data_IF_073337279899
#
_entry.id   IF_073337279899
#
_cell.length_a   1.000
_cell.length_b   1.000
_cell.length_c   1.000
_cell.angle_alpha   90.00
_cell.angle_beta   90.00
_cell.angle_gamma   90.00
#
_symmetry.space_group_name_H-M   'P 1'
#
loop_
_entity.id
_entity.type
_entity.pdbx_description
1 polymer ?
#
# COMPACT_ATOMS: atom_id res chain seq x y z
N UNK A 1 -12.20 10.80 -15.83
CA UNK A 1 -10.56 10.17 -16.04
C UNK A 1 -9.99 9.01 -15.19
N UNK A 2 -9.57 8.19 -15.43
CA UNK A 2 -9.20 7.38 -14.07
C UNK A 2 -7.93 6.92 -14.28
N UNK A 3 -7.07 6.87 -12.89
CA UNK A 3 -5.76 6.62 -12.83
C UNK A 3 -5.71 4.66 -12.06
N UNK A 4 -4.01 4.05 -12.26
CA UNK A 4 -4.04 3.05 -11.48
C UNK A 4 -2.74 3.19 -10.63
N UNK A 5 -2.48 1.99 -9.83
CA UNK A 5 -1.69 2.41 -8.94
C UNK A 5 -0.92 0.90 -9.28
N UNK A 6 0.50 1.02 -9.85
CA UNK A 6 1.48 -0.42 -9.90
C UNK A 6 2.37 -0.93 -9.20
N UNK A 7 2.30 -1.41 -7.52
CA UNK A 7 2.90 -2.06 -6.93
C UNK A 7 3.49 -3.18 -6.97
N UNK A 8 4.94 -2.86 -6.82
CA UNK A 8 5.77 -4.02 -6.90
C UNK A 8 6.22 -4.41 -5.35
N UNK A 9 6.34 -5.73 -5.43
CA UNK A 9 6.50 -6.22 -3.62
C UNK A 9 7.86 -7.36 -4.22
N UNK A 10 8.52 -6.48 -3.37
CA UNK A 10 9.98 -7.29 -2.97
C UNK A 10 10.35 -8.15 -1.92
N UNK A 11 11.52 -8.58 -1.85
CA UNK A 11 11.93 -9.25 -0.33
C UNK A 11 13.46 -9.37 -0.90
N UNK A 12 13.87 -8.38 0.25
CA UNK A 12 15.75 -7.79 0.27
C UNK A 12 17.03 -9.25 -0.28
N UNK A 13 16.59 -10.61 0.15
CA UNK A 13 17.33 -11.54 -0.02
C UNK A 13 16.65 -12.37 -1.08
N UNK A 14 15.85 -12.03 -1.32
CA UNK A 14 14.88 -12.66 -2.54
C UNK A 14 15.30 -12.33 -4.00
N UNK A 15 15.89 -13.20 -5.25
CA UNK A 15 16.05 -12.03 -6.59
C UNK A 15 14.64 -12.44 -6.87
N UNK A 16 14.28 -11.16 -7.55
CA UNK A 16 12.97 -11.31 -8.05
C UNK A 16 12.30 -11.56 -9.63
N UNK A 17 13.85 -11.77 -10.52
CA UNK A 17 13.75 -12.81 -11.25
C UNK A 17 13.75 -13.66 -11.37
N UNK A 18 14.09 -14.70 -10.23
CA UNK A 18 13.66 -16.07 -9.95
C UNK A 18 12.73 -16.62 -8.96
N UNK A 19 11.80 -15.82 -8.08
CA UNK A 19 11.20 -15.72 -7.20
C UNK A 19 10.00 -16.93 -7.68
N UNK A 20 10.41 -18.26 -8.08
CA UNK A 20 9.58 -19.07 -8.35
C UNK A 20 8.42 -19.20 -6.86
N UNK A 21 9.11 -18.59 -6.07
CA UNK A 21 8.35 -19.19 -4.50
C UNK A 21 7.25 -18.38 -4.14
N UNK A 22 6.19 -18.00 -5.46
CA UNK A 22 4.87 -17.60 -5.12
C UNK A 22 4.37 -17.43 -3.57
N UNK A 23 4.20 -18.81 -2.92
CA UNK A 23 3.73 -18.95 -1.74
C UNK A 23 4.17 -17.64 -0.42
N UNK A 24 5.26 -16.95 -0.72
CA UNK A 24 6.05 -15.88 0.05
C UNK A 24 5.20 -14.94 -0.02
N UNK A 25 4.67 -14.52 -1.55
CA UNK A 25 3.31 -13.27 -1.84
C UNK A 25 2.39 -13.32 -1.34
N UNK A 26 1.53 -15.19 -0.86
CA UNK A 26 0.42 -14.98 -0.57
C UNK A 26 0.11 -14.84 1.06
N UNK A 27 1.32 -14.73 1.39
CA UNK A 27 1.33 -14.04 3.12
C UNK A 27 1.50 -12.46 3.48
N UNK A 28 1.43 -11.64 1.82
CA UNK A 28 1.08 -10.55 1.86
C UNK A 28 0.08 -9.59 1.52
N UNK A 29 -0.42 -8.84 2.60
CA UNK A 29 -1.48 -8.40 2.25
C UNK A 29 -1.83 -6.74 2.58
N UNK A 30 -2.05 -6.27 1.76
CA UNK A 30 -2.36 -4.07 1.39
C UNK A 30 -3.79 -3.92 1.74
N UNK A 31 -3.75 -3.14 2.63
CA UNK A 31 -5.49 -2.24 2.08
C UNK A 31 -4.88 -0.85 2.11
N UNK A 32 -5.47 -0.38 0.91
CA UNK A 32 -5.86 1.13 0.41
C UNK A 32 -6.93 2.16 0.85
N UNK A 33 -6.26 3.08 1.57
CA UNK A 33 -7.32 4.34 2.29
C UNK A 33 -7.27 5.50 1.01
N UNK A 34 -8.57 5.79 0.70
CA UNK A 34 -8.30 7.35 0.03
C UNK A 34 -8.26 8.35 1.22
N UNK A 35 -7.29 8.91 1.55
CA UNK A 35 -7.37 9.97 2.16
C UNK A 35 -8.21 11.51 2.10
N UNK A 36 -8.30 12.11 0.67
CA UNK A 36 -8.43 13.10 0.64
C UNK A 36 -10.10 12.96 1.16
N UNK A 37 -11.32 11.68 0.36
CA UNK A 37 -12.20 11.75 0.67
C UNK A 37 -12.51 10.59 1.58
N UNK A 38 -12.06 10.35 2.50
CA UNK A 38 -12.34 9.52 3.69
C UNK A 38 -12.70 8.34 3.84
N UNK A 39 -12.21 7.29 2.83
CA UNK A 39 -13.07 5.84 2.61
C UNK A 39 -11.90 4.91 2.05
N UNK A 40 -12.29 3.15 2.69
CA UNK A 40 -11.09 2.35 1.96
C UNK A 40 -11.93 2.25 0.68
N UNK A 41 -11.06 1.65 0.19
CA UNK A 41 -11.05 1.07 -1.09
C UNK A 41 -11.78 -0.50 -1.70
N UNK A 42 -12.85 -0.47 -2.07
CA UNK A 42 -12.99 -1.68 -2.81
C UNK A 42 -13.01 -2.16 -4.10
N UNK A 43 -12.42 -3.70 -4.35
CA UNK A 43 -11.86 -3.71 -5.77
C UNK A 43 -12.17 -5.40 -5.77
N UNK A 44 -12.30 -5.55 -7.27
CA UNK A 44 -12.55 -6.70 -7.71
C UNK A 44 -11.35 -7.31 -8.45
N UNK A 45 -10.74 -8.48 -8.36
CA UNK A 45 -9.34 -8.84 -8.98
C UNK A 45 -10.49 -9.60 -10.23
N UNK A 46 -9.41 -9.24 -11.40
CA UNK A 46 -9.42 -10.14 -12.61
C UNK A 46 -8.64 -11.40 -12.70
N UNK A 47 -8.41 -12.45 -11.77
CA UNK A 47 -7.47 -13.33 -11.82
C UNK A 47 -6.77 -13.69 -13.30
N UNK A 48 -7.45 -13.40 -14.87
CA UNK A 48 -6.76 -13.75 -15.58
C UNK A 48 -5.68 -13.06 -16.28
N UNK A 49 -5.93 -11.88 -15.55
CA UNK A 49 -4.75 -10.51 -15.45
C UNK A 49 -3.93 -10.09 -14.99
N UNK A 50 -4.15 -10.62 -13.51
CA UNK A 50 -3.70 -10.03 -12.02
C UNK A 50 -3.96 -9.02 -11.61
N UNK A 51 -5.28 -8.06 -12.44
CA UNK A 51 -5.22 -6.66 -11.68
C UNK A 51 -6.59 -6.09 -11.10
N UNK A 52 -6.71 -5.58 -10.10
CA UNK A 52 -7.60 -5.26 -9.46
C UNK A 52 -8.66 -3.92 -9.79
N UNK A 53 -9.54 -4.15 -9.97
CA UNK A 53 -10.30 -2.99 -10.86
C UNK A 53 -11.06 -2.57 -9.43
N UNK A 54 -10.88 -1.23 -9.16
CA UNK A 54 -12.22 -0.21 -8.19
C UNK A 54 -13.49 -0.74 -8.20
N UNK A 55 -13.94 -0.96 -7.73
CA UNK A 55 -15.48 -1.13 -7.81
C UNK A 55 -16.38 -0.17 -7.07
N UNK A 56 -15.90 -0.07 -5.72
CA UNK A 56 -16.64 1.10 -4.95
C UNK A 56 -15.86 1.48 -3.69
N UNK A 57 -16.07 2.02 -2.60
CA UNK A 57 -15.31 2.03 -1.10
C UNK A 57 -16.41 1.83 0.09
N UNK A 58 -15.57 1.84 1.24
CA UNK A 58 -16.47 1.10 2.35
C UNK A 58 -16.03 2.23 3.33
N UNK A 59 -16.66 2.37 5.02
CA UNK A 59 -16.06 3.59 5.97
C UNK A 59 -15.52 2.47 6.63
N UNK A 60 -15.63 1.49 6.78
CA UNK A 60 -15.06 0.47 7.86
C UNK A 60 -14.23 0.01 6.95
N UNK A 61 -12.70 -0.37 7.88
CA UNK A 61 -11.95 -0.84 7.78
C UNK A 61 -11.93 -2.47 7.17
N UNK A 62 -12.31 -2.82 8.70
CA UNK A 62 -13.25 -4.17 8.17
C UNK A 62 -13.40 -5.28 6.58
N UNK A 63 -14.51 -4.08 6.16
CA UNK A 63 -15.06 -4.46 4.55
C UNK A 63 -14.39 -4.13 3.60
N UNK A 64 -12.62 -3.52 4.03
CA UNK A 64 -11.79 -2.72 3.07
C UNK A 64 -11.26 -4.05 1.89
N UNK A 65 -11.13 -3.84 0.85
CA UNK A 65 -10.33 -5.47 -0.13
C UNK A 65 -9.22 -5.35 0.47
N UNK A 66 -8.63 -6.54 0.48
CA UNK A 66 -7.27 -7.01 1.19
C UNK A 66 -7.06 -7.11 -0.39
N UNK A 67 -5.63 -6.40 -0.52
CA UNK A 67 -4.71 -6.55 -1.97
C UNK A 67 -3.91 -7.76 -1.68
N UNK A 68 -3.41 -8.42 -2.47
CA UNK A 68 -2.33 -9.64 -2.22
C UNK A 68 -1.43 -9.54 -3.81
N UNK A 69 -0.28 -9.65 -3.30
CA UNK A 69 0.87 -9.70 -4.71
C UNK A 69 0.60 -10.49 -5.63
N UNK A 70 0.35 -10.56 -6.64
CA UNK A 70 0.20 -11.63 -8.02
C UNK A 70 1.50 -11.47 -8.72
N UNK A 71 1.10 -12.72 -9.82
CA UNK A 71 2.00 -12.53 -10.92
C UNK A 71 1.26 -11.90 -11.99
N UNK A 72 1.90 -10.76 -13.03
CA UNK A 72 0.81 -10.20 -13.88
C UNK A 72 2.27 -9.41 -14.65
N UNK A 73 1.61 -10.10 -16.02
CA UNK A 73 2.64 -9.90 -17.16
C UNK A 73 3.86 -10.37 -16.97
N UNK A 74 3.32 -11.76 -16.35
CA UNK A 74 4.78 -13.04 -16.18
C UNK A 74 5.96 -12.00 -15.09
N UNK A 75 5.57 -10.86 -14.26
CA UNK A 75 6.15 -10.14 -13.22
C UNK A 75 5.37 -11.00 -12.08
N UNK A 76 6.72 -11.46 -10.87
CA UNK A 76 5.81 -11.76 -9.92
C UNK A 76 5.70 -10.67 -8.63
N UNK A 77 5.05 -10.83 -7.85
CA UNK A 77 4.79 -9.76 -6.75
C UNK A 77 4.00 -8.43 -7.02
N UNK A 78 3.31 -8.63 -8.28
CA UNK A 78 2.31 -7.16 -8.71
C UNK A 78 1.22 -6.95 -7.68
N UNK A 79 1.14 -5.67 -7.46
CA UNK A 79 -0.42 -5.32 -7.12
C UNK A 79 -1.08 -4.09 -7.79
N UNK A 80 -1.52 -4.61 -8.61
CA UNK A 80 -1.61 -3.84 -10.02
C UNK A 80 -3.14 -3.22 -9.98
N UNK A 81 -4.03 -2.13 -9.12
CA UNK A 81 -5.08 -1.01 -9.08
C UNK A 81 -5.35 -0.49 -10.26
N UNK A 82 -7.06 -0.69 -10.68
CA UNK A 82 -6.77 0.16 -11.58
C UNK A 82 -8.57 0.79 -11.18
N UNK A 83 -8.77 2.32 -11.77
CA UNK A 83 -10.24 3.15 -11.62
C UNK A 83 -9.99 3.93 -10.57
N UNK A 84 -8.61 4.48 -9.91
CA UNK A 84 -8.35 5.38 -9.24
C UNK A 84 -8.83 6.50 -9.34
N UNK A 85 -8.83 7.67 -8.55
CA UNK A 85 -9.14 9.10 -9.28
C UNK A 85 -7.69 9.81 -8.48
N UNK A 86 -8.09 10.77 -9.29
CA UNK A 86 -6.71 11.96 -8.73
C UNK A 86 -7.17 12.30 -7.38
N UNK A 87 -6.42 11.41 -6.39
CA UNK A 87 -6.49 11.78 -5.07
C UNK A 87 -5.19 11.23 -4.38
N UNK A 88 -5.18 11.74 -3.00
CA UNK A 88 -4.13 11.13 -2.06
C UNK A 88 -4.58 9.79 -1.47
N UNK A 89 -4.01 8.77 -1.78
CA UNK A 89 -3.83 7.65 -1.20
C UNK A 89 -3.26 7.33 0.15
N UNK A 90 -3.30 6.27 1.05
CA UNK A 90 -2.81 5.76 2.45
C UNK A 90 -2.54 4.23 1.53
N UNK A 91 -1.26 3.66 1.66
CA UNK A 91 -1.57 2.48 1.68
C UNK A 91 -0.47 1.32 2.84
N UNK A 92 -1.34 0.53 3.60
CA UNK A 92 -0.63 -0.25 4.22
C UNK A 92 -0.33 -1.43 4.17
N UNK A 93 0.20 -2.01 4.52
CA UNK A 93 0.91 -3.28 5.06
C UNK A 93 0.67 -3.88 5.73
N UNK A 94 -0.76 -4.69 5.67
CA UNK A 94 -1.19 -5.45 6.94
C UNK A 94 -0.73 -6.85 7.52
N UNK A 95 0.05 -7.29 6.84
CA UNK A 95 0.43 -8.68 6.75
C UNK A 95 1.82 -9.33 6.09
N UNK A 96 2.62 -9.26 6.19
CA UNK A 96 4.13 -10.12 5.04
C UNK A 96 4.32 -11.16 5.47
N UNK A 97 5.37 -11.61 4.62
CA UNK A 97 5.75 -13.22 4.89
C UNK A 97 6.11 -13.88 6.23
N UNK A 98 6.09 -14.94 6.42
CA UNK A 98 6.95 -15.73 7.79
C UNK A 98 8.59 -14.96 7.56
N UNK A 99 8.83 -14.38 8.57
CA UNK A 99 10.43 -13.88 8.96
C UNK A 99 11.30 -12.66 8.25
N UNK A 100 10.20 -11.92 7.31
CA UNK A 100 9.91 -10.53 7.25
C UNK A 100 9.65 -9.72 8.22
N UNK A 101 10.10 -8.30 8.08
CA UNK A 101 9.59 -7.29 8.91
C UNK A 101 8.51 -6.46 7.97
N UNK A 102 7.15 -6.46 8.82
CA UNK A 102 6.49 -5.40 8.15
C UNK A 102 6.59 -4.41 8.17
N UNK A 103 6.26 -3.52 7.13
CA UNK A 103 6.34 -2.02 7.00
C UNK A 103 6.28 -1.40 8.18
N UNK A 104 6.95 -0.37 8.75
CA UNK A 104 7.17 0.54 9.54
C UNK A 104 5.73 1.46 9.88
N UNK A 105 5.88 2.17 8.74
CA UNK A 105 4.99 3.68 8.63
C UNK A 105 4.39 3.48 6.90
N UNK A 106 3.34 3.25 6.96
CA UNK A 106 2.20 3.35 5.82
C UNK A 106 3.12 4.15 4.59
N UNK A 107 2.53 4.23 3.75
CA UNK A 107 2.92 4.84 2.50
C UNK A 107 1.99 5.73 1.66
N UNK A 108 1.86 6.70 1.47
CA UNK A 108 1.13 7.92 0.77
C UNK A 108 1.92 8.08 -0.72
N UNK A 109 0.65 7.81 -1.76
CA UNK A 109 0.74 7.95 -2.90
C UNK A 109 -0.34 9.13 -3.41
N UNK A 110 0.37 9.79 -3.76
CA UNK A 110 -0.33 11.25 -4.31
C UNK A 110 -0.90 11.56 -5.85
N UNK A 111 -1.73 11.25 -6.40
CA UNK A 111 -2.06 11.58 -7.70
C UNK A 111 -2.67 12.66 -8.30
N UNK A 112 -2.34 13.23 -8.64
CA UNK A 112 -2.72 14.47 -9.47
C UNK A 112 -2.77 14.94 -10.80
N UNK A 113 -3.86 15.26 -11.62
CA UNK A 113 -4.42 15.36 -12.65
C UNK A 113 -4.54 16.82 -13.02
N UNK A 114 -3.58 17.29 -14.02
CA UNK A 114 -3.79 18.75 -14.52
C UNK A 114 -5.18 18.41 -15.76
N UNK A 115 -6.59 19.12 -15.64
CA UNK A 115 -7.66 19.43 -16.43
C UNK A 115 -7.34 20.64 -17.36
N UNK A 116 -7.81 20.71 -18.53
CA UNK A 116 -7.73 21.63 -19.23
C UNK A 116 -9.75 21.82 -19.14
N UNK A 117 -9.75 22.91 -18.80
CA UNK A 117 -10.98 23.74 -18.34
C UNK A 117 -11.99 24.16 -19.22
N UNK A 118 -11.42 24.39 -20.64
CA UNK A 118 -11.52 25.15 -21.98
C UNK A 118 -12.79 24.70 -22.45
N UNK A 119 -12.87 23.39 -22.68
CA UNK A 119 -14.16 22.64 -23.49
C UNK A 119 -15.12 22.62 -22.90
N UNK A 120 -16.42 23.75 -22.99
CA UNK A 120 -17.53 24.01 -22.37
C UNK A 120 -18.19 23.66 -24.08
N UNK A 121 -17.84 24.34 -24.51
CA UNK A 121 -18.61 24.50 -26.02
C UNK A 121 -19.23 23.71 -26.99
N UNK A 122 -18.71 22.27 -27.24
CA UNK A 122 -19.24 21.49 -27.76
C UNK A 122 -20.10 20.92 -27.55
N UNK A 123 -20.76 20.87 -26.38
CA UNK A 123 -22.22 20.22 -26.10
C UNK A 123 -23.17 21.57 -26.36
N UNK A 124 -23.03 22.95 -25.97
CA UNK A 124 -23.94 24.09 -25.84
C UNK A 124 -24.22 24.36 -27.09
N UNK A 125 -23.19 24.81 -27.90
CA UNK A 125 -23.54 25.15 -29.00
C UNK A 125 -24.35 24.79 -29.92
N UNK A 126 -23.85 23.06 -29.97
CA UNK A 126 -25.19 22.60 -30.90
C UNK A 126 -26.52 21.99 -30.57
N UNK A 127 -26.59 21.37 -29.28
CA UNK A 127 -27.83 20.58 -28.78
C UNK A 127 -28.61 21.37 -27.42
N UNK A 128 -28.02 22.26 -26.96
CA UNK A 128 -28.88 22.85 -25.95
C UNK A 128 -29.20 24.33 -26.44
N UNK A 129 -28.30 25.10 -26.67
CA UNK A 129 -28.56 26.80 -27.08
C UNK A 129 -28.31 26.88 -28.47
N UNK A 130 -29.21 26.91 -29.40
CA UNK A 130 -29.10 26.70 -30.76
C UNK A 130 -28.94 28.18 -30.80
N UNK A 131 -29.22 29.18 -29.95
CA UNK A 131 -28.77 30.48 -30.51
C UNK A 131 -27.38 30.87 -30.42
N UNK A 132 -26.73 30.24 -29.46
CA UNK A 132 -25.50 29.90 -30.15
C UNK A 132 -24.09 29.50 -31.19
N UNK A 133 -25.09 28.27 -31.89
CA UNK A 133 -24.65 27.23 -32.71
C UNK A 133 -23.45 28.05 -33.95
N UNK A 134 -23.69 29.62 -33.94
CA UNK A 134 -23.15 30.33 -34.78
C UNK A 134 -21.93 31.45 -34.19
N UNK A 135 -22.05 31.36 -32.88
CA UNK A 135 -21.10 32.03 -32.53
C UNK A 135 -20.11 31.63 -32.18
N UNK A 136 -18.27 31.99 -33.13
CA UNK A 136 -17.40 31.58 -32.96
C UNK A 136 -16.95 31.55 -31.18
N UNK A 137 -17.16 32.57 -30.44
CA UNK A 137 -16.99 32.92 -29.22
C UNK A 137 -17.23 31.73 -28.25
N UNK A 138 -18.22 31.45 -28.55
CA UNK A 138 -18.49 30.24 -27.58
C UNK A 138 -18.09 28.84 -27.76
N UNK A 139 -17.70 28.63 -28.76
CA UNK A 139 -16.92 27.14 -29.33
C UNK A 139 -15.85 26.99 -28.78
N UNK A 140 -14.89 27.62 -27.98
CA UNK A 140 -13.45 27.68 -27.64
C UNK A 140 -13.01 28.05 -26.13
N UNK A 141 -14.72 27.92 -25.06
CA UNK A 141 -13.89 27.67 -23.53
C UNK A 141 -13.57 29.14 -23.19
N UNK A 142 -13.12 30.22 -24.37
CA UNK A 142 -12.51 31.59 -23.67
C UNK A 142 -13.75 32.29 -23.08
N UNK A 143 -13.65 32.53 -21.82
CA UNK A 143 -14.28 33.33 -21.08
C UNK A 143 -14.54 34.63 -22.10
N UNK A 144 -15.56 34.90 -22.76
CA UNK A 144 -16.14 36.27 -23.52
C UNK A 144 -16.23 37.41 -23.01
N UNK A 145 -15.50 38.18 -23.59
CA UNK A 145 -16.41 39.29 -22.91
C UNK A 145 -17.60 39.25 -23.56
N UNK A 146 -18.41 39.01 -22.41
CA UNK A 146 -20.16 38.86 -22.87
C UNK A 146 -20.65 40.42 -22.17
N UNK A 147 -21.27 41.06 -22.65
CA UNK A 147 -22.11 42.03 -22.65
C UNK A 147 -22.90 41.31 -21.62
N UNK A 148 -23.17 41.48 -20.07
CA UNK A 148 -23.78 40.88 -19.22
C UNK A 148 -25.27 41.17 -19.62
N UNK A 149 -25.75 42.38 -20.20
CA UNK A 149 -27.04 42.22 -20.12
C UNK A 149 -27.64 41.20 -21.63
N UNK A 150 -26.61 40.48 -22.30
CA UNK A 150 -27.33 39.38 -22.95
C UNK A 150 -28.00 38.59 -22.46
N UNK A 151 -29.17 37.85 -23.05
CA UNK A 151 -29.61 36.86 -22.40
C UNK A 151 -28.85 35.35 -22.84
N UNK A 152 -28.25 35.33 -23.50
CA UNK A 152 -27.17 34.08 -24.29
C UNK A 152 -26.13 33.90 -22.44
N UNK A 153 -25.49 34.92 -22.37
CA UNK A 153 -25.08 34.98 -20.82
C UNK A 153 -25.93 34.14 -19.78
N UNK A 154 -26.97 35.14 -19.58
CA UNK A 154 -27.67 34.08 -18.35
C UNK A 154 -27.93 32.54 -18.84
N UNK A 155 -28.35 32.35 -19.90
CA UNK A 155 -28.43 30.91 -20.40
C UNK A 155 -27.03 29.98 -19.97
N UNK A 156 -25.66 30.25 -20.22
CA UNK A 156 -24.50 29.97 -20.20
C UNK A 156 -24.43 29.55 -18.40
N UNK A 157 -24.70 30.43 -18.02
CA UNK A 157 -24.68 30.70 -15.74
C UNK A 157 -25.62 29.53 -15.62
N UNK A 158 -26.52 28.85 -15.91
CA UNK A 158 -27.95 27.78 -16.00
C UNK A 158 -27.25 26.34 -16.30
N UNK A 159 -25.97 26.46 -17.02
CA UNK A 159 -25.76 25.21 -17.44
C UNK A 159 -25.42 24.24 -16.28
N UNK A 160 -25.38 23.11 -16.13
CA UNK A 160 -25.17 22.39 -14.99
C UNK A 160 -23.89 22.06 -15.22
N UNK A 161 -22.82 21.48 -14.22
CA UNK A 161 -21.64 21.69 -14.22
C UNK A 161 -20.86 20.26 -14.95
N UNK A 162 -22.10 19.13 -14.42
CA UNK A 162 -21.60 17.49 -15.19
C UNK A 162 -21.67 18.13 -16.64
N UNK A 163 -22.49 19.23 -17.78
CA UNK A 163 -21.73 18.98 -18.75
C UNK A 163 -20.51 19.71 -19.65
N UNK A 164 -19.69 20.25 -18.36
CA UNK A 164 -18.52 20.75 -18.67
C UNK A 164 -17.88 19.60 -19.25
N UNK A 165 -17.10 19.91 -20.40
CA UNK A 165 -16.49 18.35 -20.79
C UNK A 165 -14.66 18.99 -20.24
N UNK A 166 -13.96 18.36 -19.70
CA UNK A 166 -12.53 18.53 -19.14
C UNK A 166 -11.92 17.62 -19.79
N UNK A 167 -10.44 18.14 -20.22
CA UNK A 167 -9.26 16.96 -21.11
C UNK A 167 -8.37 17.34 -20.02
N UNK A 168 -7.60 15.93 -19.95
CA UNK A 168 -7.11 15.42 -19.16
C UNK A 168 -5.68 16.22 -20.02
N UNK A 169 -5.09 16.89 -19.12
CA UNK A 169 -3.53 17.59 -19.79
C UNK A 169 -2.66 16.57 -19.78
N UNK A 170 -2.65 16.46 -18.28
CA UNK A 170 -1.15 15.57 -17.87
C UNK A 170 -1.81 15.05 -16.54
N UNK A 171 -0.93 13.71 -15.94
CA UNK A 171 -1.07 13.65 -14.65
C UNK A 171 0.38 13.30 -13.96
N UNK A 172 0.16 13.53 -12.98
CA UNK A 172 2.13 13.44 -12.02
C UNK A 172 1.21 12.46 -10.73
N UNK A 173 2.60 11.80 -10.37
CA UNK A 173 2.16 11.19 -9.26
C UNK A 173 3.22 11.22 -8.33
N UNK A 174 3.59 11.38 -6.70
CA UNK A 174 4.51 11.36 -5.92
C UNK A 174 4.30 9.91 -5.08
N UNK A 175 5.12 9.57 -4.04
CA UNK A 175 5.13 8.64 -3.37
C UNK A 175 6.05 8.97 -2.18
N UNK A 176 5.65 9.14 -0.72
CA UNK A 176 5.95 9.93 0.19
C UNK A 176 6.63 10.99 -0.02
N UNK A 177 6.13 12.38 -0.65
CA UNK A 177 6.77 13.17 -1.40
C UNK A 177 7.52 13.43 -2.45
N UNK A 178 7.90 12.16 -2.91
CA UNK A 178 8.71 12.04 -4.24
C UNK A 178 8.35 11.87 -5.34
N UNK A 179 8.60 12.87 -6.46
CA UNK A 179 7.72 12.42 -7.82
C UNK A 179 8.32 11.28 -7.97
N UNK A 180 7.14 10.35 -8.86
CA UNK A 180 7.47 9.38 -9.64
C UNK A 180 7.05 10.04 -11.21
N UNK A 181 7.75 8.33 -12.05
CA UNK A 181 7.31 8.98 -13.50
C UNK A 181 5.90 7.40 -13.76
N UNK A 182 4.67 8.41 -14.15
CA UNK A 182 3.63 7.81 -14.20
C UNK A 182 4.18 6.30 -15.48
N UNK A 183 3.84 5.26 -15.25
CA UNK A 183 3.91 4.39 -16.33
C UNK A 183 2.53 4.71 -17.50
N UNK A 184 2.57 3.78 -18.34
CA UNK A 184 1.86 4.30 -19.33
C UNK A 184 0.81 2.54 -19.46
N UNK A 185 -0.71 2.82 -19.69
CA UNK A 185 -1.66 1.80 -19.91
C UNK A 185 -2.60 1.59 -21.37
N UNK A 186 -2.68 1.10 -21.53
CA UNK A 186 -3.10 0.84 -23.28
C UNK A 186 -2.80 1.76 -23.55
N UNK A 187 -1.43 2.40 -23.72
CA UNK A 187 -1.72 3.72 -24.76
C UNK A 187 -1.76 5.14 -24.02
N UNK A 188 -2.34 5.33 -22.99
CA UNK A 188 -2.59 6.46 -22.14
C UNK A 188 -1.59 6.66 -21.03
N UNK A 189 -1.10 7.83 -21.57
CA UNK A 189 0.31 8.22 -20.89
C UNK A 189 -0.22 8.41 -19.54
N UNK A 190 0.72 8.42 -18.42
CA UNK A 190 0.54 8.75 -17.53
C UNK A 190 -0.72 8.36 -16.53
N UNK A 191 -0.84 7.21 -16.49
CA UNK A 191 -2.08 6.48 -16.06
C UNK A 191 -2.00 5.75 -14.55
N UNK A 192 -0.36 5.06 -14.48
CA UNK A 192 0.08 4.18 -13.28
C UNK A 192 0.94 4.89 -12.56
N UNK A 193 0.91 4.85 -11.29
CA UNK A 193 1.60 5.97 -10.15
C UNK A 193 2.40 4.50 -9.92
N UNK A 194 3.60 4.12 -10.42
CA UNK A 194 4.73 3.28 -9.88
C UNK A 194 5.15 3.25 -8.60
N UNK A 195 4.89 1.61 -7.29
CA UNK A 195 5.51 2.24 -6.19
C UNK A 195 6.20 0.54 -5.98
N UNK A 196 7.26 0.68 -5.18
CA UNK A 196 8.00 -0.22 -4.57
C UNK A 196 8.02 -0.40 -3.51
N UNK A 197 7.78 -2.00 -2.42
CA UNK A 197 7.61 -1.92 -1.47
C UNK A 197 8.73 -3.85 -1.30
N UNK A 198 9.98 -3.09 -0.65
CA UNK A 198 10.93 -3.47 -0.08
C UNK A 198 10.64 -4.44 1.74
N UNK A 199 10.30 -6.05 1.79
CA UNK A 199 10.33 -6.30 3.28
C UNK A 199 12.04 -7.04 3.15
N UNK A 200 12.74 -6.23 4.59
CA UNK A 200 13.37 -7.11 5.14
C UNK A 200 13.81 -8.23 6.17
N UNK A 201 14.58 -9.26 5.81
CA UNK A 201 14.40 -10.46 6.32
C UNK A 201 14.45 -9.64 8.13
N UNK A 202 13.77 -10.25 9.20
CA UNK A 202 13.88 -10.22 10.90
C UNK A 202 15.02 -10.66 11.22
N UNK A 203 15.62 -9.94 12.44
CA UNK A 203 16.65 -10.89 12.59
C UNK A 203 16.48 -11.98 12.89
N UNK A 204 16.41 -13.04 13.04
CA UNK A 204 16.65 -14.32 13.73
C UNK A 204 17.43 -14.33 15.25
N UNK A 205 16.74 -13.40 16.03
CA UNK A 205 17.26 -14.20 17.61
C UNK A 205 17.97 -15.33 17.87
N UNK A 206 19.36 -15.48 18.20
CA UNK A 206 19.72 -16.72 18.20
C UNK A 206 19.46 -17.22 19.26
N UNK A 207 18.54 -18.53 19.00
CA UNK A 207 18.17 -19.40 20.00
C UNK A 207 19.35 -19.63 20.97
N UNK A 208 19.35 -18.78 21.73
CA UNK A 208 20.23 -19.21 22.88
C UNK A 208 19.64 -20.14 23.56
N UNK A 209 18.42 -20.22 23.65
CA UNK A 209 17.40 -20.73 24.78
C UNK A 209 17.47 -22.68 24.92
N UNK A 210 17.45 -23.23 23.84
CA UNK A 210 17.31 -25.04 24.04
C UNK A 210 18.72 -25.78 24.45
N UNK A 211 20.05 -25.62 24.10
CA UNK A 211 20.82 -26.26 25.23
C UNK A 211 21.23 -25.90 25.83
N UNK A 212 21.24 -24.61 26.59
CA UNK A 212 22.62 -24.08 27.31
C UNK A 212 21.68 -24.34 28.40
N UNK A 213 20.03 -23.96 28.98
CA UNK A 213 20.10 -23.84 30.31
C UNK A 213 20.17 -25.17 30.87
N UNK A 214 19.37 -26.57 30.25
CA UNK A 214 19.56 -27.71 30.88
C UNK A 214 21.59 -28.36 31.33
N UNK A 215 22.04 -27.84 30.76
CA UNK A 215 23.44 -27.88 31.17
C UNK A 215 23.83 -27.41 32.13
N UNK A 216 23.75 -26.33 32.30
CA UNK A 216 23.95 -25.37 33.62
C UNK A 216 22.87 -25.90 35.01
N UNK A 217 21.72 -26.11 35.25
CA UNK A 217 21.28 -26.90 35.63
C UNK A 217 21.51 -28.56 35.93
N UNK A 218 22.19 -29.10 35.18
CA UNK A 218 22.67 -30.78 35.80
C UNK A 218 23.99 -30.42 36.15
N UNK A 219 24.74 -29.54 35.94
CA UNK A 219 25.94 -28.45 36.44
C UNK A 219 25.66 -28.06 37.63
N UNK A 220 24.97 -27.11 38.14
CA UNK A 220 24.65 -26.56 39.13
C UNK A 220 24.08 -28.43 40.51
N UNK A 221 23.34 -29.34 39.93
CA UNK A 221 22.87 -30.19 40.94
C UNK A 221 23.46 -30.84 41.61
N UNK A 222 24.79 -31.21 40.18
CA UNK A 222 25.98 -31.70 40.34
C UNK A 222 27.20 -31.66 41.58
N UNK A 223 27.42 -30.04 41.41
CA UNK A 223 28.03 -29.56 42.38
C UNK A 223 27.48 -29.59 44.20
N UNK A 224 25.66 -29.37 43.77
CA UNK A 224 24.87 -29.19 45.16
C UNK A 224 25.35 -30.69 45.99
N UNK A 225 25.02 -31.46 44.92
CA UNK A 225 25.09 -33.32 45.47
C UNK A 225 26.60 -33.09 46.13
N UNK A 226 27.61 -33.10 44.90
CA UNK A 226 29.07 -32.95 46.00
C UNK A 226 29.27 -32.61 46.88
N UNK A 227 28.89 -31.31 46.86
CA UNK A 227 28.81 -30.43 48.22
C UNK A 227 28.14 -30.68 49.58
N UNK A 228 26.86 -31.26 49.71
CA UNK A 228 26.43 -32.07 50.62
C UNK A 228 27.28 -33.67 50.70
N UNK A 229 27.55 -34.25 49.76
CA UNK A 229 28.79 -35.36 50.30
C UNK A 229 29.88 -35.13 51.33
N UNK A 230 30.41 -34.06 50.60
CA UNK A 230 32.03 -33.61 51.09
C UNK A 230 31.32 -33.12 52.91
N UNK A 231 30.02 -32.16 53.05
CA UNK A 231 29.63 -32.37 54.48
C UNK A 231 29.50 -33.55 55.04
N UNK A 232 28.21 -34.58 54.64
CA UNK A 232 28.68 -35.43 55.48
C UNK A 232 29.56 -36.17 56.20
N UNK A 233 30.87 -36.26 54.68
CA UNK A 233 31.91 -36.84 55.48
C UNK A 233 32.95 -36.26 56.21
N UNK A 234 32.53 -34.58 56.39
CA UNK A 234 32.85 -33.85 57.60
C UNK A 234 32.28 -34.05 58.73
N UNK A 235 30.90 -34.23 58.84
CA UNK A 235 30.06 -34.53 60.21
C UNK A 235 30.57 -35.57 60.69
N UNK A 236 30.43 -36.68 60.01
CA UNK A 236 31.37 -38.10 60.44
C UNK A 236 32.43 -38.07 60.99
N UNK A 237 33.42 -37.14 60.17
CA UNK A 237 34.65 -37.33 60.49
C UNK A 237 35.00 -36.47 62.40
N UNK A 238 34.41 -35.60 62.24
CA UNK A 238 33.86 -34.69 63.74
C UNK A 238 33.32 -35.82 64.95
N UNK A 239 32.66 -36.38 64.75
CA UNK A 239 31.61 -37.24 65.47
C UNK A 239 32.64 -38.30 65.71
N UNK A 240 33.84 -38.97 65.23
CA UNK A 240 34.97 -39.93 65.64
C UNK A 240 36.15 -39.16 66.46
N UNK A 241 35.93 -37.53 66.43
CA UNK A 241 37.27 -37.08 66.74
C UNK A 241 36.66 -36.57 68.40
N UNK A 242 35.46 -37.19 68.95
CA UNK A 242 35.19 -36.02 70.44
C UNK A 242 35.43 -37.74 71.06
N UNK A 243 36.94 -37.88 71.72
CA UNK A 243 36.88 -38.62 72.91
C UNK A 243 35.28 -38.61 74.10
N UNK A 244 34.78 -39.39 74.50
CA UNK A 244 34.11 -40.08 75.64
C UNK A 244 34.64 -39.34 76.83
N UNK A 245 34.18 -38.25 77.43
CA UNK A 245 34.78 -37.89 78.47
C UNK A 245 33.28 -38.03 79.62
N UNK A 246 33.91 -38.70 80.67
CA UNK A 246 33.19 -39.32 81.79
C UNK A 246 33.59 -38.22 82.79
#
# INVERSE_FOLDING_TARGET
YSFGLDLTKLFSDVDSETAEDTDMFKHVKFKVWNETDGYWITATRNDAEGVYYVTGHVTEEADATIFYPVTSDGQFGKVIIKGMEDDEYIITEVETANGYTLLKDDITVDITAILDKERICDIYSKDVLGLLQNDPHYCNGVAMPMDLNDENVLLLTNIPQKYMEHTLMTAYASVDGNSVTMLEDNGSANAEAPLTVVNTRGFDLPQTGDHGTWMYGVIGITMMAGALVVMMIAFKKKEKEQPDQE
#
